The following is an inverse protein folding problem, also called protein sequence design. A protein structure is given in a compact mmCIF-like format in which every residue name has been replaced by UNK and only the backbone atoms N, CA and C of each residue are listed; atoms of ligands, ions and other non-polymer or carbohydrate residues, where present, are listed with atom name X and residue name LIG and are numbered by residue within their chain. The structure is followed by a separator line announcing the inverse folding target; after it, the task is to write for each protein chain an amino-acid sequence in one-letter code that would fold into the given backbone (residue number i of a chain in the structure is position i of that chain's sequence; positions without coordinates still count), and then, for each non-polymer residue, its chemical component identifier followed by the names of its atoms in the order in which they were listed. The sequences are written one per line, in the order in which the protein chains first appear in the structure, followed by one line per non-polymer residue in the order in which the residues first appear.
data_IF_253804305566
#
_entry.id   IF_253804305566
#
_cell.length_a   1.000
_cell.length_b   1.000
_cell.length_c   1.000
_cell.angle_alpha   90.00
_cell.angle_beta   90.00
_cell.angle_gamma   90.00
#
_symmetry.space_group_name_H-M   'P 1'
#
loop_
_entity.id
_entity.type
_entity.pdbx_description
1 polymer ?
#
# COMPACT_ATOMS: atom_id res chain seq x y z
N UNK A 1 -25.03 -0.03 8.42
CA UNK A 1 -23.45 0.71 8.77
C UNK A 1 -23.69 1.73 9.65
N UNK A 2 -24.17 1.70 11.30
CA UNK A 2 -24.37 2.57 11.84
C UNK A 2 -23.33 3.72 12.07
N UNK A 3 -23.45 5.23 11.43
CA UNK A 3 -23.24 6.66 11.89
C UNK A 3 -22.95 6.87 12.92
N UNK A 4 -22.13 7.59 13.88
CA UNK A 4 -21.91 8.17 14.96
C UNK A 4 -22.85 8.96 15.23
N UNK A 5 -23.98 8.80 16.05
CA UNK A 5 -24.93 9.83 16.83
C UNK A 5 -24.16 10.95 17.20
N UNK A 6 -24.25 12.52 16.40
CA UNK A 6 -23.82 13.63 16.63
C UNK A 6 -24.70 14.29 17.63
N UNK A 7 -24.26 14.80 18.92
CA UNK A 7 -24.78 16.36 19.93
C UNK A 7 -25.09 17.95 18.70
N UNK A 8 -26.17 18.07 18.91
CA UNK A 8 -26.15 18.85 18.37
C UNK A 8 -25.40 20.16 18.08
N UNK A 9 -24.19 20.09 18.91
CA UNK A 9 -22.96 21.12 18.82
C UNK A 9 -22.15 20.46 17.72
N UNK A 10 -21.64 19.43 17.88
CA UNK A 10 -21.18 18.21 16.81
C UNK A 10 -21.91 18.14 15.51
N UNK A 11 -22.74 18.71 15.66
CA UNK A 11 -23.93 18.59 14.50
C UNK A 11 -23.58 19.96 13.67
N UNK A 12 -23.29 21.05 14.32
CA UNK A 12 -23.01 22.10 14.34
C UNK A 12 -21.35 22.39 13.12
N UNK A 13 -20.81 21.64 14.23
CA UNK A 13 -18.76 21.53 13.47
C UNK A 13 -18.98 20.76 11.99
N UNK A 14 -19.75 19.86 12.14
CA UNK A 14 -19.75 18.80 11.11
C UNK A 14 -20.20 20.11 9.98
N UNK A 15 -21.47 20.66 9.84
CA UNK A 15 -21.89 21.63 9.08
C UNK A 15 -20.75 22.45 8.14
N UNK A 16 -19.83 23.05 9.66
CA UNK A 16 -19.14 23.86 9.46
C UNK A 16 -17.88 22.99 8.16
N UNK A 17 -17.44 21.87 9.01
CA UNK A 17 -16.76 21.78 7.75
C UNK A 17 -16.94 21.22 6.77
N UNK A 18 -17.99 20.63 6.14
CA UNK A 18 -18.54 20.48 5.42
C UNK A 18 -19.06 21.48 3.83
N UNK A 19 -19.42 22.57 4.70
CA UNK A 19 -19.38 24.05 4.17
C UNK A 19 -18.17 24.07 3.31
N UNK A 20 -16.84 24.62 4.82
CA UNK A 20 -15.67 25.00 4.14
C UNK A 20 -14.82 23.92 3.10
N UNK A 21 -15.13 22.34 3.15
CA UNK A 21 -14.36 21.29 2.64
C UNK A 21 -15.17 21.56 0.88
N UNK A 22 -16.54 22.32 0.83
CA UNK A 22 -17.31 22.13 -0.50
C UNK A 22 -16.91 23.42 -1.04
N UNK A 23 -16.63 24.45 -0.70
CA UNK A 23 -15.76 25.51 -1.11
C UNK A 23 -14.23 25.51 -1.56
N UNK A 24 -13.58 24.62 -1.18
CA UNK A 24 -12.50 24.45 -0.76
C UNK A 24 -12.05 23.62 -2.39
N UNK A 25 -13.09 22.48 -2.52
CA UNK A 25 -13.13 21.78 -3.07
C UNK A 25 -13.36 21.84 -4.70
N UNK A 26 -14.63 22.82 -4.68
CA UNK A 26 -15.18 23.74 -5.87
C UNK A 26 -13.59 24.77 -6.04
N UNK A 27 -12.93 25.40 -5.44
CA UNK A 27 -12.22 26.10 -5.40
C UNK A 27 -11.00 25.76 -6.06
N UNK A 28 -10.59 24.60 -6.12
CA UNK A 28 -9.37 23.68 -7.02
C UNK A 28 -9.53 23.88 -8.07
N UNK A 29 -10.95 23.56 -8.45
CA UNK A 29 -10.82 23.61 -10.52
C UNK A 29 -11.29 24.96 -11.14
N UNK A 30 -11.78 25.67 -9.61
CA UNK A 30 -12.00 27.53 -10.46
C UNK A 30 -11.06 28.33 -10.23
N UNK A 31 -10.54 28.03 -9.57
CA UNK A 31 -9.45 29.63 -8.68
C UNK A 31 -9.53 30.73 -9.01
N UNK A 32 -11.17 30.93 -7.88
CA UNK A 32 -11.31 32.01 -8.37
C UNK A 32 -11.70 33.08 -6.79
N UNK A 33 -11.00 32.04 -5.53
CA UNK A 33 -10.94 32.79 -4.51
C UNK A 33 -9.38 33.11 -4.07
N UNK A 34 -9.38 34.59 -3.76
CA UNK A 34 -8.10 34.85 -3.54
C UNK A 34 -7.37 34.04 -2.38
N UNK A 35 -6.35 34.71 -2.47
CA UNK A 35 -5.41 33.31 -1.44
C UNK A 35 -5.60 33.46 -0.18
N UNK A 36 -5.75 34.79 0.77
CA UNK A 36 -5.79 35.54 1.75
C UNK A 36 -7.55 34.35 2.06
N UNK A 37 -8.18 34.71 1.65
CA UNK A 37 -9.73 33.69 1.94
C UNK A 37 -9.75 32.38 1.44
N UNK A 38 -9.18 32.01 0.58
CA UNK A 38 -8.72 30.56 0.92
C UNK A 38 -8.44 30.17 1.91
N UNK A 39 -7.24 31.03 2.80
CA UNK A 39 -6.03 30.65 3.85
C UNK A 39 -7.24 30.40 5.17
N UNK A 40 -8.63 31.94 5.05
CA UNK A 40 -9.33 32.05 6.50
C UNK A 40 -10.48 30.60 6.29
N UNK A 41 -10.74 30.42 4.74
CA UNK A 41 -11.44 29.01 4.83
C UNK A 41 -11.01 27.75 5.98
N UNK A 42 -9.50 27.52 4.93
CA UNK A 42 -8.58 26.54 5.63
C UNK A 42 -8.52 26.61 7.43
N UNK A 43 -8.33 27.97 7.72
CA UNK A 43 -7.87 28.14 9.49
C UNK A 43 -9.70 27.57 9.94
N UNK A 44 -10.74 28.46 9.07
CA UNK A 44 -12.12 28.02 9.68
C UNK A 44 -12.25 26.49 9.71
N UNK A 45 -12.00 25.28 9.01
CA UNK A 45 -11.90 23.96 8.93
C UNK A 45 -11.08 23.44 9.58
N UNK A 46 -10.17 24.04 9.75
CA UNK A 46 -9.20 23.50 11.06
C UNK A 46 -9.61 23.38 11.96
N UNK A 47 -9.95 24.77 12.74
CA UNK A 47 -10.54 24.87 14.22
C UNK A 47 -11.53 23.95 14.31
N UNK A 48 -12.91 23.51 13.07
CA UNK A 48 -13.90 23.14 13.34
C UNK A 48 -13.52 22.03 13.34
N UNK A 49 -12.86 21.14 12.61
CA UNK A 49 -12.50 20.01 12.60
C UNK A 49 -11.81 19.14 13.70
N UNK A 50 -10.88 20.41 14.31
CA UNK A 50 -10.11 20.16 15.70
C UNK A 50 -11.13 19.78 16.21
N UNK A 51 -11.96 20.70 16.62
CA UNK A 51 -13.30 20.50 17.78
C UNK A 51 -14.14 19.67 17.24
N UNK A 52 -14.36 18.77 16.62
CA UNK A 52 -14.86 18.09 16.23
C UNK A 52 -14.20 16.70 16.92
N UNK A 53 -13.21 16.65 16.40
CA UNK A 53 -12.34 15.64 16.74
C UNK A 53 -12.43 15.33 17.90
N UNK A 54 -12.15 16.16 19.18
CA UNK A 54 -11.62 16.12 19.98
C UNK A 54 -13.17 16.42 21.33
N UNK A 55 -14.19 16.86 20.24
CA UNK A 55 -15.39 16.46 20.98
C UNK A 55 -16.26 15.02 20.92
N UNK A 56 -15.66 14.29 19.83
CA UNK A 56 -15.78 13.04 19.34
C UNK A 56 -14.66 12.15 20.47
N UNK A 57 -13.40 12.12 20.32
CA UNK A 57 -12.75 11.62 21.54
C UNK A 57 -12.98 11.71 23.08
N UNK A 58 -13.53 13.01 23.67
CA UNK A 58 -13.82 12.61 24.86
C UNK A 58 -15.28 12.20 25.67
N UNK A 59 -15.98 11.34 24.10
CA UNK A 59 -16.96 10.41 24.10
C UNK A 59 -16.55 8.91 23.89
N UNK A 60 -15.12 8.70 23.50
CA UNK A 60 -14.20 7.83 23.60
C UNK A 60 -14.53 6.93 21.75
N UNK A 61 -14.96 8.27 21.39
CA UNK A 61 -15.62 8.38 19.51
C UNK A 61 -14.50 8.20 18.99
N UNK A 62 -12.91 8.19 19.09
CA UNK A 62 -11.91 8.81 18.65
C UNK A 62 -11.62 8.50 16.99
N UNK A 63 -12.18 9.69 16.34
CA UNK A 63 -11.83 9.63 14.88
C UNK A 63 -10.40 8.43 14.58
N UNK A 64 -10.82 7.80 13.71
CA UNK A 64 -8.95 7.21 13.30
C UNK A 64 -9.29 7.91 11.57
N UNK A 65 -8.06 7.96 11.17
CA UNK A 65 -7.48 8.60 9.98
C UNK A 65 -6.36 7.21 9.74
N UNK A 66 -6.51 7.57 8.23
CA UNK A 66 -4.98 6.87 7.51
C UNK A 66 -4.48 7.23 7.91
N UNK A 67 -3.04 5.50 8.27
CA UNK A 67 -1.53 6.27 8.92
C UNK A 67 -1.06 7.03 7.83
N UNK A 68 -0.45 6.94 6.32
CA UNK A 68 0.11 7.45 5.76
C UNK A 68 -0.04 9.78 5.67
N UNK A 69 -1.66 9.60 6.15
CA UNK A 69 -1.67 11.02 6.33
C UNK A 69 -0.99 11.47 7.61
N UNK A 70 -1.22 10.90 8.77
CA UNK A 70 -0.33 11.17 9.67
C UNK A 70 0.82 11.67 9.93
N UNK A 71 2.11 9.94 8.98
CA UNK A 71 3.21 10.03 8.54
C UNK A 71 3.78 11.23 7.69
N UNK A 72 2.84 11.51 6.72
CA UNK A 72 3.10 12.55 5.46
C UNK A 72 3.20 14.13 6.37
N UNK A 73 2.42 14.52 7.04
CA UNK A 73 2.40 15.80 7.73
C UNK A 73 3.28 15.72 9.20
N UNK A 74 3.54 14.75 9.40
CA UNK A 74 4.32 14.82 10.82
C UNK A 74 3.89 15.32 11.96
N UNK A 75 2.53 15.17 12.32
CA UNK A 75 2.16 15.65 13.35
C UNK A 75 0.80 15.06 13.43
N UNK A 76 0.46 14.93 14.85
CA UNK A 76 -0.95 14.03 15.60
C UNK A 76 -2.03 14.95 14.83
N UNK A 77 -3.55 14.18 14.96
CA UNK A 77 -4.49 14.13 14.65
C UNK A 77 -5.34 15.13 16.02
N UNK A 78 -4.57 15.34 16.93
CA UNK A 78 -4.95 16.34 18.29
C UNK A 78 -4.33 17.25 18.11
N UNK A 79 -3.84 18.09 16.69
CA UNK A 79 -3.06 19.13 16.67
C UNK A 79 -4.18 19.56 15.12
N UNK A 80 -4.40 21.26 15.67
CA UNK A 80 -5.35 22.26 14.65
C UNK A 80 -4.86 22.14 13.56
N UNK A 81 -3.52 21.81 13.42
CA UNK A 81 -3.10 22.43 12.20
C UNK A 81 -3.31 20.82 11.15
N UNK A 82 -3.42 19.85 12.04
CA UNK A 82 -3.53 18.36 10.95
C UNK A 82 -4.66 18.97 10.24
N UNK A 83 -5.80 19.58 10.91
CA UNK A 83 -7.21 19.44 9.93
C UNK A 83 -6.93 21.16 8.94
N UNK A 84 -5.78 21.50 8.59
CA UNK A 84 -5.63 22.56 7.37
C UNK A 84 -5.00 22.00 6.25
N UNK A 85 -5.88 21.57 5.97
CA UNK A 85 -5.68 20.45 4.86
C UNK A 85 -7.21 19.61 4.41
N UNK A 86 -7.64 19.40 3.47
CA UNK A 86 -8.77 18.91 2.66
C UNK A 86 -8.87 17.19 3.44
N UNK A 87 -7.87 16.43 3.02
CA UNK A 87 -8.18 14.78 3.27
C UNK A 87 -8.18 14.78 4.50
N UNK A 88 -7.77 15.10 5.95
CA UNK A 88 -7.96 15.16 7.15
C UNK A 88 -9.57 15.21 7.60
N UNK A 89 -9.88 16.29 6.72
CA UNK A 89 -11.23 16.60 7.24
C UNK A 89 -12.56 16.01 5.98
N UNK A 90 -12.04 15.42 5.51
CA UNK A 90 -12.77 14.55 4.39
C UNK A 90 -12.29 12.88 5.48
N UNK A 91 -11.62 12.60 6.28
CA UNK A 91 -10.98 11.22 6.67
C UNK A 91 -12.21 11.43 8.00
N UNK A 92 -12.26 12.77 8.79
CA UNK A 92 -13.34 12.82 10.11
C UNK A 92 -14.69 12.83 9.64
N UNK A 93 -15.35 13.17 8.58
CA UNK A 93 -16.66 12.91 8.02
C UNK A 93 -16.63 11.44 7.61
N UNK A 94 -16.16 11.19 6.95
CA UNK A 94 -16.05 9.67 6.57
C UNK A 94 -16.29 8.62 7.76
N UNK A 95 -15.22 9.01 8.76
CA UNK A 95 -15.67 8.23 10.21
C UNK A 95 -16.73 8.42 10.73
N UNK A 96 -17.28 9.33 10.95
CA UNK A 96 -18.51 9.91 11.16
C UNK A 96 -19.81 8.67 10.70
N UNK A 97 -19.28 8.96 9.42
CA UNK A 97 -20.84 8.20 8.23
C UNK A 97 -20.27 6.58 8.92
N UNK A 98 -19.07 6.11 8.78
CA UNK A 98 -18.53 4.91 8.95
C UNK A 98 -17.50 4.58 10.24
N UNK A 99 -17.69 3.99 11.21
CA UNK A 99 -16.24 4.02 11.76
C UNK A 99 -15.53 3.55 11.50
N UNK A 100 -15.36 2.75 10.41
CA UNK A 100 -14.32 1.62 9.82
C UNK A 100 -13.92 1.76 8.43
N UNK A 101 -14.37 3.62 8.20
CA UNK A 101 -13.87 4.07 6.90
C UNK A 101 -13.09 4.49 6.59
N UNK A 102 -11.98 4.46 7.38
CA UNK A 102 -10.64 5.01 7.09
C UNK A 102 -9.79 3.88 7.91
N UNK A 103 -10.02 2.67 8.02
CA UNK A 103 -9.23 1.59 8.62
C UNK A 103 -8.18 1.44 7.76
N UNK A 104 -7.04 1.13 7.73
CA UNK A 104 -6.02 1.25 7.24
C UNK A 104 -5.76 -0.36 6.85
N UNK A 105 -5.54 -0.50 5.40
CA UNK A 105 -5.35 -2.53 4.80
C UNK A 105 -4.43 -2.82 5.90
N UNK A 106 -4.87 -4.08 6.26
CA UNK A 106 -4.11 -5.03 7.52
C UNK A 106 -3.31 -6.07 6.39
N UNK A 107 -2.18 -6.34 6.43
CA UNK A 107 -1.65 -7.48 5.64
C UNK A 107 -2.39 -8.75 6.09
N UNK A 108 -2.62 -9.09 5.04
CA UNK A 108 -3.16 -10.55 5.07
C UNK A 108 -2.39 -11.78 4.84
N UNK A 109 -1.37 -12.18 4.47
CA UNK A 109 -1.00 -12.87 3.83
C UNK A 109 0.41 -12.99 4.05
N UNK A 110 1.29 -12.35 5.15
CA UNK A 110 2.10 -13.42 6.46
C UNK A 110 1.41 -14.67 6.36
N UNK A 111 2.69 -15.85 5.68
CA UNK A 111 2.56 -17.17 6.24
C UNK A 111 1.52 -17.94 5.09
N UNK A 112 1.46 -17.10 4.20
CA UNK A 112 0.61 -17.69 2.92
C UNK A 112 1.87 -17.87 1.74
N UNK A 113 1.97 -19.45 1.68
CA UNK A 113 2.47 -19.78 0.62
C UNK A 113 1.96 -20.02 -1.00
N UNK A 114 2.69 -19.41 -1.89
CA UNK A 114 2.99 -19.18 -2.98
C UNK A 114 3.42 -20.25 -4.13
N UNK A 115 2.93 -20.19 -5.59
CA UNK A 115 3.69 -21.10 -6.57
C UNK A 115 4.36 -19.38 -7.54
N UNK A 116 5.86 -20.09 -7.46
CA UNK A 116 6.82 -19.04 -8.67
C UNK A 116 7.02 -19.91 -9.48
N UNK A 117 6.67 -19.98 -10.87
CA UNK A 117 7.35 -20.76 -11.93
C UNK A 117 7.54 -20.44 -13.35
N UNK A 118 8.73 -20.83 -13.46
CA UNK A 118 9.94 -20.54 -13.90
C UNK A 118 10.30 -21.84 -15.34
N UNK A 119 10.42 -21.38 -16.06
CA UNK A 119 11.03 -21.57 -17.17
C UNK A 119 12.44 -21.92 -17.47
N UNK A 120 12.67 -23.04 -17.62
CA UNK A 120 14.69 -23.26 -17.39
C UNK A 120 14.49 -24.20 -18.61
N UNK A 121 15.89 -23.67 -19.62
CA UNK A 121 16.55 -24.05 -21.04
C UNK A 121 16.94 -25.51 -21.07
N UNK A 122 17.70 -25.61 -19.91
CA UNK A 122 18.68 -26.44 -19.20
C UNK A 122 17.96 -27.80 -19.39
N UNK A 123 17.01 -27.71 -18.90
CA UNK A 123 15.71 -29.20 -18.75
C UNK A 123 14.58 -29.17 -19.85
N UNK A 124 13.90 -28.01 -20.32
CA UNK A 124 13.31 -27.83 -20.98
C UNK A 124 12.01 -27.76 -20.22
N UNK A 125 11.39 -27.63 -19.31
CA UNK A 125 10.21 -27.60 -18.56
C UNK A 125 9.95 -26.51 -17.84
N UNK A 126 9.45 -25.97 -16.83
CA UNK A 126 9.16 -25.58 -15.39
C UNK A 126 9.42 -25.89 -14.31
N UNK A 127 10.31 -25.26 -13.98
CA UNK A 127 10.59 -25.10 -12.35
C UNK A 127 9.75 -24.64 -11.45
N UNK A 128 9.47 -25.66 -10.45
CA UNK A 128 8.36 -25.36 -9.75
C UNK A 128 9.14 -24.73 -8.28
N UNK A 129 8.71 -23.47 -7.78
CA UNK A 129 9.17 -22.89 -6.36
C UNK A 129 8.05 -22.27 -6.10
N UNK A 130 8.22 -23.25 -4.74
CA UNK A 130 7.13 -22.34 -3.55
C UNK A 130 7.74 -21.38 -2.50
N UNK A 131 7.60 -20.10 -2.43
CA UNK A 131 7.77 -19.23 -1.28
C UNK A 131 6.74 -18.99 -1.02
N UNK A 132 6.90 -18.87 0.49
CA UNK A 132 6.02 -18.58 1.62
C UNK A 132 6.23 -16.63 1.92
N UNK A 133 5.42 -15.89 2.15
CA UNK A 133 5.81 -14.50 2.76
C UNK A 133 5.94 -14.66 4.33
N UNK A 134 6.59 -14.29 4.29
CA UNK A 134 7.60 -14.23 6.27
C UNK A 134 7.62 -12.96 6.47
N UNK A 135 7.70 -12.44 7.76
CA UNK A 135 7.60 -10.95 8.21
C UNK A 135 9.41 -10.84 7.63
N UNK A 136 10.35 -10.98 7.68
CA UNK A 136 11.39 -10.65 7.19
C UNK A 136 11.86 -10.72 5.76
N UNK A 137 10.78 -11.28 5.11
CA UNK A 137 10.60 -11.27 3.96
C UNK A 137 9.99 -12.74 2.88
N UNK A 138 10.97 -13.75 2.54
CA UNK A 138 10.27 -14.69 1.65
C UNK A 138 10.67 -15.89 2.22
N UNK A 139 10.24 -17.25 2.81
CA UNK A 139 10.67 -18.47 2.89
C UNK A 139 10.66 -19.47 1.30
N UNK A 140 11.84 -19.40 0.67
CA UNK A 140 11.58 -20.68 -0.44
C UNK A 140 11.68 -21.91 -0.21
N UNK A 141 11.09 -22.71 -0.93
CA UNK A 141 11.48 -24.23 -1.23
C UNK A 141 11.42 -24.86 -2.34
N UNK A 142 12.20 -24.54 -3.22
CA UNK A 142 12.97 -25.92 -4.28
C UNK A 142 13.91 -26.69 -4.49
N UNK A 143 13.93 -27.93 -4.31
CA UNK A 143 14.59 -29.04 -4.46
C UNK A 143 15.96 -29.12 -2.83
N UNK A 144 16.87 -28.43 -3.18
CA UNK A 144 18.18 -28.09 -2.35
C UNK A 144 18.35 -26.93 -1.86
N UNK A 145 17.18 -26.03 -2.75
CA UNK A 145 17.96 -24.29 -2.28
C UNK A 145 16.34 -24.05 -1.65
N UNK A 146 16.55 -24.29 -0.53
CA UNK A 146 15.73 -23.70 0.73
C UNK A 146 16.17 -23.06 1.80
N UNK A 147 15.07 -22.04 2.12
CA UNK A 147 15.45 -20.95 3.31
C UNK A 147 14.80 -19.65 3.33
N UNK A 148 14.80 -19.05 4.03
CA UNK A 148 14.70 -17.83 4.74
C UNK A 148 15.17 -16.65 3.26
N UNK A 149 15.01 -15.77 2.89
CA UNK A 149 15.30 -14.90 2.10
C UNK A 149 14.73 -13.59 2.00
N UNK A 150 15.82 -12.31 2.07
CA UNK A 150 15.35 -10.98 1.94
C UNK A 150 13.81 -10.59 1.33
N UNK A 151 12.99 -9.70 1.08
CA UNK A 151 12.04 -9.08 0.01
C UNK A 151 12.38 -9.47 -1.02
N UNK A 152 13.45 -9.08 -1.49
CA UNK A 152 14.22 -9.36 -2.60
C UNK A 152 13.96 -10.70 -3.33
N UNK A 153 13.94 -11.60 -2.90
CA UNK A 153 14.26 -12.86 -2.73
C UNK A 153 15.76 -13.25 -2.84
N UNK A 154 16.46 -12.47 -2.70
CA UNK A 154 17.63 -12.62 -2.32
C UNK A 154 18.26 -13.56 -1.03
N UNK A 155 19.22 -14.56 -0.96
CA UNK A 155 20.10 -15.19 -2.19
C UNK A 155 19.59 -16.14 -2.53
N UNK A 156 18.72 -17.00 -2.11
CA UNK A 156 18.54 -18.10 -2.43
C UNK A 156 18.09 -18.25 -3.85
N UNK A 157 16.79 -17.72 -4.48
CA UNK A 157 16.39 -17.77 -5.69
C UNK A 157 17.22 -17.62 -6.61
N UNK A 158 18.47 -16.39 -6.41
CA UNK A 158 19.32 -16.25 -7.77
C UNK A 158 20.29 -17.34 -7.58
N UNK A 159 20.64 -17.59 -6.48
CA UNK A 159 21.49 -19.12 -6.28
C UNK A 159 21.19 -20.13 -7.74
N UNK A 160 20.14 -20.46 -6.82
CA UNK A 160 19.25 -21.81 -8.00
C UNK A 160 19.40 -21.32 -9.13
N UNK A 161 18.55 -19.93 -9.80
CA UNK A 161 18.71 -19.36 -11.28
C UNK A 161 20.47 -19.48 -11.75
N UNK A 162 21.23 -19.04 -10.84
CA UNK A 162 22.99 -19.17 -11.56
C UNK A 162 23.09 -20.50 -11.88
N UNK A 163 22.91 -22.04 -10.62
CA UNK A 163 23.35 -23.31 -10.71
C UNK A 163 22.23 -23.81 -12.18
N UNK A 164 21.40 -23.66 -12.52
CA UNK A 164 20.30 -23.39 -13.74
C UNK A 164 20.55 -22.76 -14.96
N UNK A 165 21.68 -21.78 -14.81
CA UNK A 165 21.96 -21.01 -15.69
C UNK A 165 20.93 -20.02 -16.45
N UNK A 166 19.70 -19.50 -15.36
CA UNK A 166 18.75 -19.21 -16.00
C UNK A 166 18.92 -17.50 -16.23
N UNK A 167 18.70 -17.35 -17.15
CA UNK A 167 18.64 -15.91 -17.67
C UNK A 167 17.59 -15.16 -17.01
N UNK A 168 17.53 -13.89 -16.64
CA UNK A 168 16.86 -13.25 -15.72
C UNK A 168 17.44 -11.66 -15.48
N UNK A 169 16.06 -10.97 -15.69
CA UNK A 169 15.82 -9.06 -15.76
C UNK A 169 16.70 -8.41 -14.56
N UNK A 170 17.45 -7.67 -14.69
CA UNK A 170 17.96 -7.24 -13.66
C UNK A 170 17.03 -6.23 -12.34
N UNK A 171 16.39 -5.80 -12.90
CA UNK A 171 15.41 -5.51 -12.01
C UNK A 171 14.41 -6.30 -11.17
N UNK A 172 14.37 -7.56 -11.33
CA UNK A 172 13.52 -8.49 -10.84
C UNK A 172 13.81 -8.49 -9.17
N UNK A 173 15.00 -8.40 -8.40
CA UNK A 173 14.78 -8.13 -7.07
C UNK A 173 14.39 -7.14 -6.41
N UNK A 174 13.78 -5.69 -7.48
CA UNK A 174 13.22 -4.78 -7.27
C UNK A 174 11.96 -5.05 -6.76
N UNK A 175 11.29 -5.52 -8.12
CA UNK A 175 9.88 -5.73 -8.11
C UNK A 175 9.60 -6.99 -7.21
N UNK A 176 10.61 -7.38 -6.92
CA UNK A 176 10.20 -8.31 -5.39
C UNK A 176 10.08 -8.17 -4.26
N UNK A 177 10.72 -7.00 -4.33
CA UNK A 177 10.79 -6.39 -2.60
C UNK A 177 9.64 -5.39 -2.56
N UNK A 178 9.39 -4.51 -4.00
CA UNK A 178 8.17 -3.70 -3.91
C UNK A 178 6.75 -4.55 -3.91
N UNK A 179 6.49 -5.49 -4.30
CA UNK A 179 5.67 -6.36 -4.63
C UNK A 179 5.17 -7.28 -2.49
N UNK A 180 6.54 -7.07 -2.12
CA UNK A 180 6.51 -7.87 -0.23
C UNK A 180 5.77 -6.14 0.03
N UNK A 181 6.35 -5.28 -0.28
CA UNK A 181 6.40 -4.00 0.36
C UNK A 181 4.67 -3.62 0.29
N UNK A 182 3.93 -3.56 -0.65
CA UNK A 182 2.58 -3.95 -1.57
C UNK A 182 1.57 -4.37 -0.72
N UNK A 183 1.99 -5.42 -0.70
CA UNK A 183 0.87 -6.51 -0.12
C UNK A 183 0.72 -6.25 1.62
N UNK A 184 1.74 -5.56 1.96
CA UNK A 184 1.46 -5.15 3.66
C UNK A 184 1.13 -4.00 3.79
N UNK A 185 1.44 -2.76 2.95
CA UNK A 185 0.78 -1.54 3.09
C UNK A 185 -0.70 -1.65 1.88
N UNK A 186 -0.88 -2.50 1.15
CA UNK A 186 -2.20 -1.97 0.71
C UNK A 186 -3.23 -3.45 1.00
N UNK A 187 -2.60 -4.27 1.96
CA UNK A 187 -3.59 -5.62 2.63
C UNK A 187 -3.80 -6.43 1.14
N UNK A 188 -3.00 -6.65 0.38
CA UNK A 188 -3.12 -7.24 -1.10
C UNK A 188 -3.28 -8.51 -0.61
N UNK A 189 -4.75 -9.20 -1.21
CA UNK A 189 -5.33 -10.51 -1.20
C UNK A 189 -3.76 -12.03 -1.70
N UNK A 190 -4.27 -13.05 -1.47
CA UNK A 190 -3.61 -13.70 -1.82
C UNK A 190 -3.72 -13.85 -3.66
N UNK A 191 -5.01 -14.28 -3.83
CA UNK A 191 -5.05 -13.88 -5.46
C UNK A 191 -4.19 -12.84 -6.16
N UNK A 192 -4.18 -11.79 -5.88
CA UNK A 192 -3.64 -10.67 -6.35
C UNK A 192 -1.91 -10.86 -5.87
N UNK A 193 -1.35 -11.06 -4.67
CA UNK A 193 0.01 -11.48 -4.82
C UNK A 193 0.39 -12.35 -5.67
N UNK A 194 -0.41 -13.51 -5.64
CA UNK A 194 -0.02 -14.73 -6.80
C UNK A 194 -0.08 -14.28 -7.91
N UNK A 195 -1.19 -13.63 -8.56
CA UNK A 195 -1.15 -13.33 -9.60
C UNK A 195 0.16 -12.33 -10.18
N UNK A 196 0.88 -11.23 -9.21
CA UNK A 196 2.18 -10.53 -9.21
C UNK A 196 3.17 -11.78 -9.71
N UNK A 197 3.20 -12.57 -8.75
CA UNK A 197 4.34 -13.65 -8.54
C UNK A 197 4.31 -13.99 -10.25
N UNK A 198 2.88 -14.51 -10.23
CA UNK A 198 2.87 -15.24 -11.92
C UNK A 198 3.64 -14.41 -12.88
N UNK A 199 3.05 -12.87 -12.83
CA UNK A 199 3.84 -11.85 -14.16
C UNK A 199 5.02 -11.94 -13.79
N UNK A 200 5.79 -11.80 -12.63
CA UNK A 200 7.17 -12.14 -12.57
C UNK A 200 7.88 -13.49 -12.99
N UNK A 201 7.43 -14.23 -13.06
CA UNK A 201 7.60 -15.61 -13.11
C UNK A 201 7.71 -15.69 -14.62
N UNK A 202 6.65 -15.18 -15.19
CA UNK A 202 6.33 -15.12 -17.12
C UNK A 202 7.38 -14.31 -17.47
N UNK A 203 8.12 -13.29 -16.90
CA UNK A 203 8.95 -12.29 -17.69
C UNK A 203 10.05 -12.88 -17.33
N UNK A 204 10.36 -13.32 -16.04
CA UNK A 204 11.63 -14.52 -16.00
C UNK A 204 11.74 -15.62 -17.61
N UNK A 205 10.24 -16.36 -17.84
CA UNK A 205 10.52 -17.39 -18.55
C UNK A 205 10.87 -16.52 -19.75
N UNK A 206 10.01 -15.22 -20.30
CA UNK A 206 10.07 -14.98 -21.29
C UNK A 206 11.66 -14.10 -21.60
N UNK A 207 12.58 -13.70 -20.77
CA UNK A 207 13.89 -13.82 -20.60
C UNK A 207 14.68 -14.64 -20.98
N UNK A 208 14.59 -15.99 -20.27
CA UNK A 208 14.96 -16.97 -20.44
C UNK A 208 15.02 -17.36 -21.78
N UNK A 209 14.02 -18.16 -22.28
CA UNK A 209 13.59 -18.41 -23.40
C UNK A 209 13.95 -17.63 -24.67
N UNK A 210 13.93 -16.17 -24.59
CA UNK A 210 14.98 -15.11 -25.70
C UNK A 210 16.42 -15.39 -25.47
N UNK A 211 16.68 -15.58 -24.43
CA UNK A 211 18.33 -15.36 -24.68
C UNK A 211 18.77 -16.80 -26.04
N UNK A 212 20.13 -15.81 -26.54
CA UNK A 212 20.88 -16.29 -27.55
C UNK A 212 21.10 -18.08 -27.75
N UNK A 213 21.00 -18.05 -28.93
CA UNK A 213 21.76 -20.01 -28.88
C UNK A 213 22.81 -19.97 -29.72
N UNK A 214 22.86 -20.97 -30.30
CA UNK A 214 23.77 -21.50 -30.85
C UNK A 214 25.46 -21.14 -30.45
N UNK A 215 26.01 -20.41 -31.17
CA UNK A 215 27.37 -20.10 -30.60
C UNK A 215 27.39 -19.87 -29.06
N UNK A 216 26.64 -19.21 -28.84
CA UNK A 216 26.30 -19.05 -27.10
C UNK A 216 25.70 -19.81 -26.54
N UNK A 217 25.98 -21.13 -26.94
CA UNK A 217 24.88 -21.98 -25.82
C UNK A 217 25.47 -22.59 -24.28
N UNK A 218 27.32 -22.60 -25.04
CA UNK A 218 27.80 -22.59 -23.33
C UNK A 218 28.38 -21.39 -22.96
N UNK A 219 28.00 -20.49 -23.11
CA UNK A 219 28.29 -19.53 -22.31
C UNK A 219 27.57 -19.54 -20.88
N UNK A 220 26.55 -20.00 -20.96
CA UNK A 220 25.96 -20.17 -19.11
C UNK A 220 24.98 -21.34 -19.43
#
# INVERSE_FOLDING_TARGET
MAGIDLTPEQLRLKEIVEECLNILKADIRERKIPYEEITKIFDRMAEAGHKLHMSLKEQDQEPVHHRYMIQNRGMSSDDSNFYRHIHPSEDLLAFIQNVHANDDPTDQTIGHEFEFNVYTRRWGNYDHYKITRIESGWHLSHLSYTGDCKKDVSPILYESFRHDSINYPESLPGYFEWLWDQAQEEGLSHDAVQQSLNELAEWVSLCEKGSPSGIFGGYK
#
